data_IF_154737436332
#
_entry.id   IF_154737436332
#
_cell.length_a   1.000
_cell.length_b   1.000
_cell.length_c   1.000
_cell.angle_alpha   90.00
_cell.angle_beta   90.00
_cell.angle_gamma   90.00
#
_symmetry.space_group_name_H-M   'P 1'
#
loop_
_entity.id
_entity.type
_entity.pdbx_description
1 polymer ?
#
# COMPACT_ATOMS: atom_id res chain seq x y z
N UNK A 1 -17.93 -5.42 19.77
CA UNK A 1 -17.06 -5.43 18.58
C UNK A 1 -16.55 -3.97 18.43
N UNK A 2 -15.44 -3.68 18.38
CA UNK A 2 -14.78 -2.21 17.92
C UNK A 2 -15.04 -1.09 16.63
N UNK A 3 -15.57 -0.66 16.48
CA UNK A 3 -16.49 -0.62 14.88
C UNK A 3 -14.50 0.84 14.54
N UNK A 4 -14.47 0.26 13.63
CA UNK A 4 -13.10 0.65 12.94
C UNK A 4 -13.48 1.93 12.59
N UNK A 5 -14.41 2.66 12.29
CA UNK A 5 -14.81 4.27 12.53
C UNK A 5 -14.69 4.69 13.35
N UNK A 6 -14.65 4.43 14.64
CA UNK A 6 -14.45 5.30 15.75
C UNK A 6 -13.29 5.87 15.71
N UNK A 7 -12.43 5.13 15.33
CA UNK A 7 -10.53 5.01 15.31
C UNK A 7 -10.19 6.23 14.54
N UNK A 8 -11.15 6.58 13.40
CA UNK A 8 -10.66 7.76 12.07
C UNK A 8 -11.32 9.05 12.74
N UNK A 9 -12.29 9.00 13.73
CA UNK A 9 -12.31 10.72 14.17
C UNK A 9 -11.50 11.25 14.43
N UNK A 10 -10.53 10.90 15.63
CA UNK A 10 -9.06 11.23 15.54
C UNK A 10 -8.24 11.54 14.68
N UNK A 11 -8.36 10.93 13.80
CA UNK A 11 -7.14 10.45 13.55
C UNK A 11 -6.08 9.20 13.84
N UNK A 12 -5.92 8.14 12.90
CA UNK A 12 -5.21 6.97 12.60
C UNK A 12 -3.67 7.41 13.88
N UNK A 13 -3.95 6.60 15.24
CA UNK A 13 -2.66 7.05 16.08
C UNK A 13 -1.67 5.98 15.01
N UNK A 14 -0.30 6.96 14.47
CA UNK A 14 0.95 5.58 14.02
C UNK A 14 1.97 5.70 14.19
N UNK A 15 2.90 5.40 14.27
CA UNK A 15 4.20 4.92 15.27
C UNK A 15 5.34 5.79 13.85
N UNK A 16 5.63 5.29 13.24
CA UNK A 16 5.49 5.99 11.37
C UNK A 16 4.96 5.29 10.59
N UNK A 17 5.37 6.05 9.68
CA UNK A 17 5.24 5.63 8.13
C UNK A 17 6.74 5.69 7.11
N UNK A 18 6.86 4.34 6.27
CA UNK A 18 8.36 4.29 5.77
C UNK A 18 7.87 3.55 4.42
N UNK A 19 8.28 4.56 3.35
CA UNK A 19 8.37 3.93 2.19
C UNK A 19 8.83 4.43 1.24
N UNK A 20 9.13 4.39 -0.32
CA UNK A 20 9.85 5.13 -0.84
C UNK A 20 8.70 5.66 -2.02
N UNK A 21 8.79 6.74 -2.64
CA UNK A 21 8.08 7.73 -3.44
C UNK A 21 8.97 7.94 -4.46
N UNK A 22 8.18 7.29 -5.65
CA UNK A 22 8.80 8.23 -6.94
C UNK A 22 8.00 9.63 -7.26
N UNK A 23 8.34 10.51 -7.93
CA UNK A 23 7.76 11.64 -8.14
C UNK A 23 8.14 11.89 -9.61
N UNK A 24 7.25 11.89 -10.35
CA UNK A 24 7.63 12.18 -12.20
C UNK A 24 6.14 13.06 -12.17
N UNK A 25 6.22 13.38 -13.07
CA UNK A 25 5.05 14.03 -14.13
C UNK A 25 3.74 14.14 -12.98
N UNK A 26 3.94 15.02 -12.44
CA UNK A 26 2.64 15.35 -10.65
C UNK A 26 2.42 14.25 -10.64
N UNK A 27 3.20 13.18 -10.64
CA UNK A 27 3.01 12.13 -10.00
C UNK A 27 3.40 11.37 -8.76
N UNK A 28 3.12 11.44 -7.76
CA UNK A 28 3.54 10.21 -6.46
C UNK A 28 3.12 8.71 -7.14
N UNK A 29 4.05 7.74 -7.17
CA UNK A 29 3.48 6.25 -7.06
C UNK A 29 4.89 5.90 -5.69
N UNK A 30 4.01 4.97 -5.38
CA UNK A 30 4.47 3.91 -4.41
C UNK A 30 4.03 2.64 -4.52
N UNK A 31 5.08 1.86 -3.89
CA UNK A 31 4.13 0.18 -3.98
C UNK A 31 5.39 -0.25 -2.58
N UNK A 32 5.12 0.37 -1.49
CA UNK A 32 5.72 -0.21 -0.30
C UNK A 32 5.46 0.92 0.94
N UNK A 33 4.65 1.82 0.68
CA UNK A 33 4.29 2.39 1.57
C UNK A 33 3.71 1.90 2.87
N UNK A 34 3.93 1.86 4.09
CA UNK A 34 3.73 1.14 5.16
C UNK A 34 3.06 2.30 5.89
N UNK A 35 2.04 2.34 6.74
CA UNK A 35 2.00 2.82 8.01
C UNK A 35 2.18 1.97 8.91
N UNK A 36 2.68 2.22 10.20
CA UNK A 36 2.55 1.02 11.14
C UNK A 36 2.04 1.83 12.58
N UNK A 37 1.17 1.24 12.89
CA UNK A 37 0.47 0.90 14.47
C UNK A 37 0.58 0.06 15.02
N UNK A 38 -0.25 0.70 16.18
CA UNK A 38 -0.06 -0.25 17.83
C UNK A 38 -1.09 -1.71 17.04
N UNK A 39 -1.93 -1.53 16.27
CA UNK A 39 -3.54 -2.44 16.15
C UNK A 39 -3.24 -3.11 14.82
N UNK A 40 -2.54 -2.66 13.46
CA UNK A 40 -2.88 -3.24 12.56
C UNK A 40 -1.55 -2.49 11.76
N UNK A 41 -1.12 -3.22 10.80
CA UNK A 41 0.06 -2.86 9.46
C UNK A 41 -0.84 -2.83 8.13
N UNK A 42 -0.76 -1.16 7.67
CA UNK A 42 -1.21 -0.74 6.43
C UNK A 42 -0.49 -1.05 5.39
N UNK A 43 -0.51 -0.89 4.02
CA UNK A 43 0.52 -0.53 3.34
C UNK A 43 -0.36 -0.50 2.10
N UNK A 44 0.35 0.35 1.50
CA UNK A 44 -0.32 1.07 0.44
C UNK A 44 0.37 1.52 -1.13
N UNK A 45 -0.74 0.76 -1.98
CA UNK A 45 0.26 0.57 -3.73
C UNK A 45 -0.19 1.79 -4.31
N UNK A 46 0.01 2.61 -5.30
CA UNK A 46 -0.80 2.95 -6.58
C UNK A 46 -0.17 4.60 -6.51
N UNK A 47 -0.71 5.48 -6.80
CA UNK A 47 -0.56 6.61 -7.83
C UNK A 47 -1.33 7.40 -6.65
N UNK A 48 -0.65 8.80 -6.30
CA UNK A 48 -1.69 9.99 -6.51
C UNK A 48 -1.08 11.27 -7.61
N UNK A 49 -2.64 11.77 -7.94
CA UNK A 49 -1.99 13.00 -8.73
C UNK A 49 -1.81 14.03 -8.04
N UNK A 50 -0.72 15.20 -7.91
CA UNK A 50 -0.41 16.01 -7.13
C UNK A 50 -0.85 17.09 -7.54
N UNK A 51 -1.13 17.57 -8.89
CA UNK A 51 -2.09 18.39 -9.64
C UNK A 51 -3.68 17.98 -9.42
N UNK A 52 -3.60 17.37 -9.42
CA UNK A 52 -5.51 17.12 -9.56
C UNK A 52 -5.63 16.67 -8.13
N UNK A 53 -4.55 16.48 -7.29
CA UNK A 53 -4.77 16.12 -5.91
C UNK A 53 -5.97 15.19 -5.78
N UNK A 54 -5.93 14.14 -6.51
CA UNK A 54 -6.58 12.52 -6.48
C UNK A 54 -5.60 11.50 -6.25
N UNK A 55 -6.34 10.52 -5.57
CA UNK A 55 -5.59 9.08 -5.48
C UNK A 55 -6.65 8.20 -5.95
N UNK A 56 -5.35 7.21 -6.83
CA UNK A 56 -5.67 5.99 -7.54
C UNK A 56 -5.07 4.59 -6.92
N UNK A 57 -5.28 4.18 -5.57
CA UNK A 57 -4.72 3.21 -4.91
C UNK A 57 -5.21 2.26 -3.79
N UNK A 58 -4.58 1.01 -3.98
CA UNK A 58 -4.66 -0.04 -3.03
C UNK A 58 -4.42 -0.07 -1.45
N UNK A 59 -5.05 -0.26 -0.65
CA UNK A 59 -4.36 0.09 0.71
C UNK A 59 -5.01 -1.29 1.31
N UNK A 60 -3.93 -2.00 1.83
CA UNK A 60 -3.81 -3.54 2.93
C UNK A 60 -4.15 -2.86 3.83
N UNK A 61 -4.81 -3.75 4.85
CA UNK A 61 -4.77 -3.76 6.15
C UNK A 61 -4.43 -4.91 6.62
N UNK A 62 -3.47 -5.33 7.41
CA UNK A 62 -2.93 -6.58 7.99
C UNK A 62 -2.93 -6.31 9.58
N UNK A 63 -4.05 -7.21 10.30
CA UNK A 63 -4.30 -7.46 11.64
C UNK A 63 -3.17 -7.77 12.38
N UNK A 64 -1.96 -8.65 11.43
CA UNK A 64 -1.47 -9.57 12.27
C UNK A 64 0.08 -8.75 12.45
N UNK A 65 0.40 -7.59 13.05
CA UNK A 65 1.43 -6.43 13.67
C UNK A 65 2.45 -7.47 13.24
N UNK A 66 3.66 -7.87 12.67
CA UNK A 66 4.66 -7.93 12.53
C UNK A 66 5.40 -8.22 10.98
N UNK A 67 4.65 -8.63 10.01
CA UNK A 67 5.16 -9.56 9.09
C UNK A 67 5.35 -8.74 7.80
N UNK A 68 4.43 -7.30 8.00
CA UNK A 68 4.96 -6.59 6.07
C UNK A 68 6.17 -6.14 6.55
N UNK A 69 6.55 -5.31 7.84
CA UNK A 69 7.58 -4.59 8.20
C UNK A 69 9.00 -5.06 8.28
N UNK A 70 9.07 -6.34 8.79
CA UNK A 70 9.92 -7.37 9.18
C UNK A 70 10.71 -7.75 7.92
N UNK A 71 9.92 -8.02 6.67
CA UNK A 71 10.11 -8.21 5.50
C UNK A 71 10.65 -6.99 4.70
N UNK A 72 10.36 -5.60 4.87
CA UNK A 72 10.60 -4.65 4.22
C UNK A 72 12.18 -4.01 4.64
N UNK A 73 12.32 -4.28 5.98
CA UNK A 73 13.62 -4.13 6.45
C UNK A 73 14.87 -4.75 5.74
N UNK A 74 14.90 -5.87 5.20
CA UNK A 74 15.72 -6.70 4.50
C UNK A 74 16.18 -6.02 2.78
N UNK A 75 15.36 -4.96 2.40
CA UNK A 75 14.87 -4.80 1.29
C UNK A 75 16.04 -3.61 0.96
N UNK A 76 16.87 -3.45 1.78
CA UNK A 76 18.03 -2.04 1.32
C UNK A 76 19.07 -2.75 0.17
N UNK A 77 19.21 -4.10 0.31
CA UNK A 77 20.24 -4.67 -0.66
C UNK A 77 20.07 -5.08 -2.18
N UNK A 78 18.97 -4.28 -2.54
CA UNK A 78 18.68 -4.60 -4.06
C UNK A 78 17.85 -3.30 -4.52
N UNK A 79 17.69 -3.42 -6.65
CA UNK A 79 16.98 -2.10 -6.69
C UNK A 79 15.76 -1.97 -6.42
N UNK A 80 15.12 -0.63 -6.16
CA UNK A 80 13.84 -0.45 -5.44
C UNK A 80 12.96 -1.49 -5.88
N UNK A 81 12.48 -1.84 -7.39
CA UNK A 81 11.51 -2.62 -7.68
C UNK A 81 11.97 -4.05 -7.20
N UNK A 82 12.92 -4.54 -7.24
CA UNK A 82 13.04 -5.69 -6.38
C UNK A 82 12.34 -5.75 -4.59
N UNK A 83 12.43 -5.12 -4.02
CA UNK A 83 12.17 -4.89 -2.67
C UNK A 83 10.05 -4.37 -3.03
N UNK A 84 9.74 -3.98 -3.56
CA UNK A 84 8.26 -3.90 -3.32
C UNK A 84 7.95 -5.18 -4.07
N UNK A 85 8.54 -6.13 -5.18
CA UNK A 85 7.71 -7.24 -5.59
C UNK A 85 7.72 -7.76 -4.52
N UNK A 86 8.70 -7.89 -3.53
CA UNK A 86 8.96 -9.21 -2.47
C UNK A 86 7.81 -8.88 -1.33
N UNK A 87 7.85 -7.74 -1.09
CA UNK A 87 6.82 -7.27 -0.58
C UNK A 87 5.11 -8.14 -0.56
N UNK A 88 4.91 -7.43 -2.05
CA UNK A 88 3.70 -7.52 -2.28
C UNK A 88 3.67 -9.27 -2.63
N UNK A 89 4.50 -10.09 -3.00
CA UNK A 89 4.56 -11.61 -3.17
C UNK A 89 4.07 -12.31 -2.14
N UNK A 90 4.83 -12.03 -0.53
CA UNK A 90 4.66 -12.13 0.36
C UNK A 90 3.37 -12.29 1.42
N UNK A 91 2.29 -10.79 0.90
CA UNK A 91 1.27 -10.59 0.52
C UNK A 91 -0.08 -11.45 0.16
N UNK A 92 0.56 -11.51 -1.28
CA UNK A 92 -0.09 -12.24 -2.45
C UNK A 92 -0.15 -13.87 -1.76
N UNK A 93 0.72 -14.07 -1.17
CA UNK A 93 1.24 -15.34 -0.93
C UNK A 93 0.29 -16.17 0.51
N UNK A 94 0.24 -15.04 1.11
CA UNK A 94 -1.03 -15.66 2.23
C UNK A 94 -1.94 -16.49 2.13
N UNK A 95 -2.37 -17.53 2.84
CA UNK A 95 -3.24 -18.04 2.96
C UNK A 95 -4.67 -17.65 2.71
N UNK A 96 -5.95 -18.09 2.62
CA UNK A 96 -7.26 -17.25 2.21
C UNK A 96 -7.96 -16.97 3.43
N UNK A 97 -7.79 -17.91 4.65
CA UNK A 97 -7.87 -17.50 6.03
C UNK A 97 -7.41 -16.59 6.81
N UNK A 98 -6.05 -16.29 6.42
CA UNK A 98 -5.82 -14.64 6.99
C UNK A 98 -6.87 -13.45 6.92
N UNK A 99 -6.71 -12.95 8.09
CA UNK A 99 -7.90 -11.46 8.13
C UNK A 99 -7.20 -10.44 7.08
N UNK A 100 -6.79 -10.20 5.82
CA UNK A 100 -6.49 -9.08 5.58
C UNK A 100 -7.79 -8.45 4.70
N UNK A 101 -7.71 -7.11 4.77
CA UNK A 101 -8.79 -6.26 4.53
C UNK A 101 -8.36 -5.76 3.23
N UNK A 102 -8.72 -5.14 2.15
CA UNK A 102 -8.50 -4.94 0.62
C UNK A 102 -9.32 -3.83 0.70
N UNK A 103 -8.60 -2.27 0.17
CA UNK A 103 -9.31 -1.65 0.01
C UNK A 103 -9.39 -0.82 -1.31
N UNK A 104 -10.02 -0.19 -2.41
CA UNK A 104 -9.45 0.72 -3.46
C UNK A 104 -9.73 2.26 -2.75
N UNK A 105 -9.09 2.94 -3.15
CA UNK A 105 -8.89 4.18 -2.38
C UNK A 105 -8.70 5.20 -4.15
N UNK A 106 -10.17 5.79 -4.38
CA UNK A 106 -9.91 6.56 -5.01
C UNK A 106 -10.73 8.05 -4.70
N UNK A 107 -10.40 8.81 -5.47
CA UNK A 107 -10.72 10.77 -5.83
C UNK A 107 -10.20 11.42 -5.21
N UNK A 108 -10.88 12.64 -4.65
CA UNK A 108 -10.14 14.03 -4.08
C UNK A 108 -9.60 13.42 -2.72
N UNK A 109 -8.39 14.25 -2.86
CA UNK A 109 -7.39 14.06 -1.04
C UNK A 109 -8.30 14.30 -0.18
N UNK A 110 -8.78 15.45 -0.49
CA UNK A 110 -10.04 15.88 0.96
C UNK A 110 -11.39 14.93 0.69
N UNK A 111 -11.48 14.26 0.33
CA UNK A 111 -12.44 13.16 0.32
C UNK A 111 -12.56 11.98 -1.14
N UNK A 112 -11.58 11.64 -0.08
CA UNK A 112 -11.65 10.40 -1.08
C UNK A 112 -12.97 9.21 -0.74
N UNK A 113 -13.15 8.38 -2.08
CA UNK A 113 -13.77 6.89 -1.81
C UNK A 113 -13.10 5.58 -1.46
N UNK A 114 -13.56 5.19 -0.79
CA UNK A 114 -12.65 4.12 0.01
C UNK A 114 -13.67 2.50 -0.16
N UNK A 115 -13.74 1.94 -1.00
CA UNK A 115 -14.32 0.54 -1.33
C UNK A 115 -13.57 -0.90 -1.12
N UNK A 116 -14.01 -1.51 -0.81
CA UNK A 116 -14.03 -2.68 -0.09
C UNK A 116 -13.71 -3.75 -1.56
N UNK A 117 -12.58 -3.97 -1.84
CA UNK A 117 -12.66 -5.33 -2.47
C UNK A 117 -11.83 -6.38 -2.35
N UNK A 118 -12.48 -7.60 -3.12
CA UNK A 118 -11.70 -8.58 -3.08
C UNK A 118 -10.30 -9.21 -3.01
N UNK A 119 -9.89 -10.14 -2.60
CA UNK A 119 -8.31 -10.75 -2.99
C UNK A 119 -8.28 -10.67 -4.30
N UNK A 120 -9.04 -11.74 -5.22
CA UNK A 120 -8.76 -12.22 -6.57
C UNK A 120 -8.77 -11.03 -7.49
N UNK A 121 -9.23 -9.99 -7.37
CA UNK A 121 -9.01 -8.93 -7.91
C UNK A 121 -8.02 -8.25 -7.83
N UNK A 122 -7.37 -8.04 -6.81
CA UNK A 122 -6.17 -7.57 -6.60
C UNK A 122 -4.98 -8.36 -7.10
N UNK A 123 -5.12 -9.23 -6.73
CA UNK A 123 -3.30 -10.30 -6.50
C UNK A 123 -2.80 -10.40 -8.26
N UNK A 124 -3.46 -9.96 -9.33
CA UNK A 124 -2.65 -9.68 -10.47
C UNK A 124 -2.50 -8.61 -10.88
N UNK A 125 -3.35 -7.43 -10.53
CA UNK A 125 -3.84 -5.87 -11.05
C UNK A 125 -2.39 -5.28 -10.09
N UNK A 126 -2.12 -5.56 -9.35
CA UNK A 126 -1.02 -5.26 -8.05
C UNK A 126 0.08 -5.33 -8.87
N UNK A 127 0.86 -6.38 -8.95
CA UNK A 127 1.75 -7.15 -9.68
C UNK A 127 1.90 -6.49 -11.06
N UNK A 128 1.14 -6.11 -11.93
CA UNK A 128 1.17 -5.51 -12.86
C UNK A 128 1.63 -4.21 -13.15
N UNK A 129 1.13 -3.49 -12.11
CA UNK A 129 1.03 -1.94 -11.74
C UNK A 129 2.60 -1.93 -11.58
N UNK A 130 3.12 -2.40 -10.50
CA UNK A 130 4.62 -2.35 -10.11
C UNK A 130 5.46 -2.45 -11.45
N UNK A 131 5.55 -3.84 -11.99
CA UNK A 131 6.00 -3.97 -12.83
C UNK A 131 6.33 -2.92 -14.30
N UNK A 132 4.91 -2.68 -14.36
CA UNK A 132 4.93 -1.70 -15.92
C UNK A 132 5.43 -0.48 -15.04
N UNK A 133 5.05 -0.16 -14.02
CA UNK A 133 5.46 1.44 -13.50
C UNK A 133 7.26 1.51 -13.62
N UNK A 134 7.43 0.56 -13.09
CA UNK A 134 9.62 0.61 -12.89
C UNK A 134 10.00 0.01 -14.83
N UNK A 135 8.99 -0.55 -15.10
CA UNK A 135 9.75 -1.07 -17.00
C UNK A 135 9.20 0.43 -17.65
N UNK A 136 8.45 1.61 -16.85
CA UNK A 136 8.26 2.93 -17.85
C UNK A 136 9.17 4.01 -16.86
N UNK A 137 9.53 3.66 -16.02
CA UNK A 137 10.39 4.65 -15.58
C UNK A 137 11.84 3.99 -14.71
N UNK A 138 13.01 3.78 -15.74
CA UNK A 138 14.03 2.89 -15.27
C UNK A 138 15.37 3.86 -14.09
N UNK A 139 14.89 3.51 -13.15
CA UNK A 139 15.99 4.02 -12.19
C UNK A 139 17.76 3.84 -12.63
N UNK A 140 18.35 4.88 -12.75
CA UNK A 140 19.07 5.20 -13.87
C UNK A 140 20.45 4.93 -12.31
#
# INVERSE_FOLDING_TARGET
MLNFEDVLDEGLVFDYIKGELLLQDRTAFTCNLSLNTKTVDVLIIGTSDLENRTYDQTMIIDPDVSDILTGGAAVLAGPAAAASMFILSKILSRPDEDTLSYFNISGEWKKPELITIQRDEIDRTLIEIVINFFRTNPIN
#
